data_IF_252535771962
#
_entry.id   IF_252535771962
#
_cell.length_a   1.000
_cell.length_b   1.000
_cell.length_c   1.000
_cell.angle_alpha   90.00
_cell.angle_beta   90.00
_cell.angle_gamma   90.00
#
_symmetry.space_group_name_H-M   'P 1'
#
loop_
_entity.id
_entity.type
_entity.pdbx_description
1 polymer ?
#
# COMPACT_ATOMS: atom_id res chain seq x y z
N UNK A 1 -13.20 -10.98 12.41
CA UNK A 1 -11.84 -10.98 12.13
C UNK A 1 -11.60 -11.95 11.31
N UNK A 2 -11.89 -13.80 11.89
CA UNK A 2 -11.64 -14.54 10.73
C UNK A 2 -12.14 -13.82 9.23
N UNK A 3 -13.40 -13.82 9.11
CA UNK A 3 -13.58 -13.57 7.64
C UNK A 3 -12.55 -12.24 7.20
N UNK A 4 -12.33 -11.71 7.76
CA UNK A 4 -11.58 -10.19 7.42
C UNK A 4 -10.23 -10.99 6.64
N UNK A 5 -10.00 -11.49 7.78
CA UNK A 5 -8.41 -12.06 7.24
C UNK A 5 -8.22 -12.97 6.80
N UNK A 6 -9.35 -13.75 5.91
CA UNK A 6 -9.39 -15.00 5.07
C UNK A 6 -9.65 -14.28 3.43
N UNK A 7 -9.97 -13.23 3.66
CA UNK A 7 -10.33 -12.47 2.49
C UNK A 7 -9.48 -11.83 1.74
N UNK A 8 -8.84 -11.99 2.60
CA UNK A 8 -6.76 -11.34 1.86
C UNK A 8 -7.29 -10.42 1.23
N UNK A 9 -7.09 -9.19 1.50
CA UNK A 9 -7.77 -7.89 0.44
C UNK A 9 -8.90 -7.67 -0.76
N UNK A 10 -10.18 -8.11 0.09
CA UNK A 10 -11.23 -8.63 -1.22
C UNK A 10 -12.20 -7.53 -1.11
N UNK A 11 -12.04 -6.76 0.25
CA UNK A 11 -12.66 -5.14 0.26
C UNK A 11 -12.16 -4.16 -0.19
N UNK A 12 -12.85 -3.23 -0.78
CA UNK A 12 -12.24 -1.74 -0.84
C UNK A 12 -12.62 -0.79 0.14
N UNK A 13 -14.22 -1.01 0.75
CA UNK A 13 -14.81 -0.22 1.67
C UNK A 13 -15.30 -1.36 2.60
N UNK A 14 -15.23 -1.05 4.07
CA UNK A 14 -16.08 -1.29 5.50
C UNK A 14 -16.42 -0.52 6.38
N UNK A 15 -17.92 -0.76 6.29
CA UNK A 15 -18.63 -0.08 7.30
C UNK A 15 -19.13 -0.95 8.72
N UNK A 16 -18.55 -0.16 9.41
CA UNK A 16 -18.30 -0.77 10.56
C UNK A 16 -19.13 0.01 11.80
N UNK A 17 -19.52 -0.45 12.72
CA UNK A 17 -19.95 -0.53 14.25
C UNK A 17 -18.79 -0.27 14.79
N UNK A 18 -19.18 0.85 15.85
CA UNK A 18 -18.34 1.00 17.17
C UNK A 18 -18.87 0.05 18.33
N UNK A 19 -19.95 -0.05 18.41
CA UNK A 19 -20.69 -0.70 19.63
C UNK A 19 -21.40 -1.72 19.14
N UNK A 20 -20.26 -3.20 19.01
CA UNK A 20 -20.96 -4.16 18.40
C UNK A 20 -20.75 -5.05 19.69
N UNK A 21 -22.03 -6.00 20.25
CA UNK A 21 -22.09 -6.58 21.68
C UNK A 21 -20.71 -7.20 22.01
N UNK A 22 -19.89 -8.59 21.10
CA UNK A 22 -18.83 -9.10 21.65
C UNK A 22 -17.49 -8.56 20.73
N UNK A 23 -17.34 -7.56 20.07
CA UNK A 23 -15.99 -6.61 19.37
C UNK A 23 -16.36 -5.50 19.40
N UNK A 24 -15.26 -4.89 20.16
CA UNK A 24 -14.47 -3.04 19.99
C UNK A 24 -14.19 -2.90 18.44
N UNK A 25 -15.38 -2.10 17.43
CA UNK A 25 -15.54 -1.83 16.12
C UNK A 25 -14.18 -0.75 16.02
N UNK A 26 -13.46 -0.18 17.55
CA UNK A 26 -12.21 0.52 17.04
C UNK A 26 -10.91 -0.68 17.20
N UNK A 27 -11.01 -1.07 17.86
CA UNK A 27 -9.81 -2.20 18.39
C UNK A 27 -9.87 -3.32 16.92
N UNK A 28 -11.05 -3.62 16.07
CA UNK A 28 -11.57 -4.25 15.09
C UNK A 28 -10.49 -3.59 14.12
N UNK A 29 -11.12 -2.65 13.53
CA UNK A 29 -9.93 -1.12 12.97
C UNK A 29 -8.63 -0.90 13.36
N UNK A 30 -8.47 -1.15 14.31
CA UNK A 30 -6.35 -1.15 14.45
C UNK A 30 -5.76 -2.73 14.03
N UNK A 31 -6.48 -3.55 14.18
CA UNK A 31 -6.32 -5.18 13.49
C UNK A 31 -6.28 -5.49 12.22
N UNK A 32 -7.90 -4.54 11.38
CA UNK A 32 -8.01 -4.57 10.38
C UNK A 32 -6.69 -3.47 9.60
N UNK A 33 -6.09 -2.43 9.78
CA UNK A 33 -4.77 -1.85 9.91
C UNK A 33 -3.80 -2.02 9.59
N UNK A 34 -3.45 -3.45 10.39
CA UNK A 34 -1.99 -4.27 10.66
C UNK A 34 -2.00 -5.05 9.21
N UNK A 35 -3.09 -5.71 9.04
CA UNK A 35 -3.85 -6.35 7.87
C UNK A 35 -3.75 -5.76 6.49
N UNK A 36 -4.33 -4.36 7.10
CA UNK A 36 -4.70 -3.88 5.35
C UNK A 36 -4.92 -2.32 5.53
N UNK A 37 -3.86 -1.93 5.39
CA UNK A 37 -3.90 -0.80 5.48
C UNK A 37 -4.41 0.62 4.46
N UNK A 38 -5.08 -0.43 3.23
CA UNK A 38 -5.95 0.47 2.38
C UNK A 38 -7.42 0.17 2.31
N UNK A 39 -8.15 -0.49 2.76
CA UNK A 39 -9.30 -0.48 2.95
C UNK A 39 -9.64 0.53 3.52
N UNK A 40 -10.50 1.09 2.64
CA UNK A 40 -11.74 2.36 3.62
C UNK A 40 -12.62 2.10 4.58
N UNK A 41 -12.33 2.33 5.64
CA UNK A 41 -13.08 2.37 6.51
C UNK A 41 -14.19 3.47 7.31
N UNK A 42 -15.53 3.46 7.32
CA UNK A 42 -16.13 3.99 7.44
C UNK A 42 -17.04 3.74 8.73
N UNK A 43 -17.05 4.48 9.81
CA UNK A 43 -17.88 3.79 10.70
C UNK A 43 -19.29 4.62 11.08
N UNK A 44 -20.50 3.23 11.59
CA UNK A 44 -21.52 3.45 11.56
C UNK A 44 -21.92 2.71 12.71
N UNK A 45 -22.31 4.33 13.38
CA UNK A 45 -22.41 4.15 15.08
C UNK A 45 -23.35 5.44 15.48
N UNK A 46 -23.91 5.47 16.55
CA UNK A 46 -24.61 6.02 17.29
C UNK A 46 -23.70 7.05 18.31
N UNK A 47 -21.98 6.81 18.07
CA UNK A 47 -21.38 7.32 19.57
C UNK A 47 -20.41 8.20 18.64
N UNK A 48 -21.11 9.90 18.34
CA UNK A 48 -20.20 10.77 17.79
C UNK A 48 -19.06 10.97 18.12
N UNK A 49 -18.98 10.65 20.05
CA UNK A 49 -17.62 11.08 21.02
C UNK A 49 -16.35 10.59 20.50
N UNK A 50 -16.40 9.32 19.51
CA UNK A 50 -15.34 8.70 19.06
C UNK A 50 -14.93 8.62 17.54
N UNK A 51 -15.60 10.04 17.08
CA UNK A 51 -14.77 10.41 15.74
C UNK A 51 -13.66 11.16 16.05
N UNK A 52 -13.18 11.66 16.75
CA UNK A 52 -11.50 11.80 17.21
C UNK A 52 -11.08 10.68 17.21
N UNK A 53 -11.31 9.59 17.98
CA UNK A 53 -9.97 8.27 17.62
C UNK A 53 -10.15 7.50 16.68
N UNK A 54 -11.81 7.49 15.69
CA UNK A 54 -11.09 7.29 14.36
C UNK A 54 -10.66 7.63 13.50
N UNK A 55 -10.00 9.21 13.70
CA UNK A 55 -8.82 9.48 12.23
C UNK A 55 -7.56 9.12 13.45
N UNK A 56 -7.43 7.72 14.16
CA UNK A 56 -5.66 7.48 14.67
C UNK A 56 -6.38 6.33 14.07
N UNK A 57 -6.69 5.73 13.41
CA UNK A 57 -7.31 4.29 12.91
C UNK A 57 -7.66 4.86 10.80
N UNK A 58 -7.18 5.99 10.78
CA UNK A 58 -7.41 6.33 9.38
C UNK A 58 -8.69 6.12 8.73
N UNK A 59 -9.51 5.90 9.75
CA UNK A 59 -11.18 6.00 8.79
C UNK A 59 -11.32 7.40 8.09
N UNK A 60 -11.95 7.27 6.94
CA UNK A 60 -12.28 7.90 6.31
C UNK A 60 -13.53 8.84 6.88
N UNK A 61 -14.62 8.43 7.40
CA UNK A 61 -15.93 8.99 7.61
C UNK A 61 -16.87 8.53 8.38
N UNK A 62 -17.63 8.92 9.13
CA UNK A 62 -18.32 8.38 9.70
C UNK A 62 -19.86 8.41 9.47
N UNK A 63 -21.05 7.56 9.64
CA UNK A 63 -21.98 7.61 9.34
C UNK A 63 -23.19 7.66 10.85
N UNK A 64 -23.67 8.20 11.15
CA UNK A 64 -24.11 8.68 12.12
C UNK A 64 -26.05 7.62 12.50
N UNK A 65 -26.38 6.40 13.37
CA UNK A 65 -27.33 6.00 13.04
C UNK A 65 -28.41 7.32 13.55
N UNK A 66 -29.86 6.85 13.02
CA UNK A 66 -30.19 6.29 12.00
C UNK A 66 -29.58 6.79 10.50
N UNK A 67 -29.07 5.53 9.91
CA UNK A 67 -28.49 6.17 8.36
C UNK A 67 -29.79 6.80 7.49
N UNK A 68 -29.31 8.01 7.06
CA UNK A 68 -30.23 8.37 6.07
C UNK A 68 -29.70 7.78 4.49
N UNK A 69 -30.54 7.64 3.27
CA UNK A 69 -30.21 7.60 2.25
C UNK A 69 -28.69 8.58 1.62
N UNK A 70 -29.20 10.00 2.46
CA UNK A 70 -28.03 11.22 1.38
C UNK A 70 -26.89 11.30 2.46
N UNK A 71 -26.95 10.97 4.20
CA UNK A 71 -25.74 10.83 4.28
C UNK A 71 -24.76 9.66 3.68
N UNK A 72 -25.82 8.44 3.75
CA UNK A 72 -24.91 7.69 3.00
C UNK A 72 -24.47 7.43 1.91
N UNK A 73 -25.23 7.63 0.62
CA UNK A 73 -24.98 8.16 -1.04
C UNK A 73 -23.47 9.09 -0.72
N UNK A 74 -23.62 10.11 0.08
CA UNK A 74 -22.56 11.21 0.09
C UNK A 74 -21.02 10.76 0.26
N UNK A 75 -21.36 9.60 2.06
CA UNK A 75 -20.31 9.33 2.11
C UNK A 75 -19.54 7.42 1.42
N UNK A 76 -20.64 7.27 0.67
CA UNK A 76 -20.23 6.53 -0.10
C UNK A 76 -19.15 7.04 -1.13
N UNK A 77 -19.70 7.83 -1.89
CA UNK A 77 -19.49 8.42 -3.40
C UNK A 77 -17.88 9.45 -2.90
N UNK A 78 -17.23 9.45 -1.33
CA UNK A 78 -16.44 9.84 -1.13
C UNK A 78 -15.70 8.53 -1.15
N UNK A 79 -15.66 7.98 -0.55
CA UNK A 79 -15.11 6.70 -0.37
C UNK A 79 -14.65 5.89 -1.73
N UNK A 80 -15.18 5.73 -2.85
CA UNK A 80 -15.64 5.49 -4.07
C UNK A 80 -14.09 6.23 -4.42
N UNK A 81 -14.43 8.20 -4.37
CA UNK A 81 -13.22 8.35 -5.22
C UNK A 81 -11.77 8.48 -4.04
N UNK A 82 -11.84 7.86 -3.18
CA UNK A 82 -10.62 7.72 -2.63
C UNK A 82 -10.17 6.27 -2.98
N UNK A 83 -11.23 5.50 -3.35
CA UNK A 83 -10.57 3.94 -4.02
C UNK A 83 -10.19 4.41 -5.02
N UNK A 84 -11.03 5.20 -6.47
CA UNK A 84 -10.26 5.43 -7.39
C UNK A 84 -8.98 6.36 -7.68
N UNK A 85 -8.92 7.39 -6.40
CA UNK A 85 -7.54 7.43 -6.28
C UNK A 85 -6.42 6.76 -6.18
N UNK A 86 -6.76 5.80 -5.09
CA UNK A 86 -5.88 4.50 -4.46
C UNK A 86 -5.72 3.38 -5.97
N UNK A 87 -6.77 3.23 -6.25
CA UNK A 87 -6.89 2.51 -7.31
C UNK A 87 -5.79 2.91 -8.76
N UNK A 88 -5.49 4.33 -8.58
CA UNK A 88 -3.99 4.60 -10.01
C UNK A 88 -3.47 4.50 -9.14
N UNK A 89 -3.07 3.35 -8.05
CA UNK A 89 -1.99 2.88 -7.25
C UNK A 89 -1.74 1.40 -7.91
N UNK A 90 -2.51 0.96 -9.06
CA UNK A 90 -2.00 -0.38 -9.25
C UNK A 90 -1.37 -0.01 -10.70
N UNK A 91 -0.74 -1.30 -10.98
CA UNK A 91 0.16 -1.45 -12.26
C UNK A 91 -0.03 -2.51 -12.82
N UNK A 92 -0.42 -2.68 -13.97
CA UNK A 92 -0.30 -4.12 -14.70
C UNK A 92 0.75 -4.93 -14.80
N UNK A 93 0.80 -6.12 -14.25
CA UNK A 93 2.31 -7.01 -14.99
C UNK A 93 1.86 -8.22 -15.79
N UNK A 94 2.09 -8.40 -16.59
CA UNK A 94 2.17 -9.53 -17.38
C UNK A 94 3.02 -10.60 -16.85
N UNK A 95 2.18 -12.01 -17.23
CA UNK A 95 3.46 -12.74 -16.29
C UNK A 95 2.29 -14.08 -16.96
N UNK A 96 3.69 -15.31 -17.64
CA UNK A 96 3.10 -16.37 -18.40
C UNK A 96 1.50 -16.25 -18.98
N UNK A 97 1.44 -15.12 -19.74
CA UNK A 97 0.10 -14.98 -20.47
C UNK A 97 -0.74 -14.31 -19.92
N UNK A 98 -0.93 -14.27 -18.39
CA UNK A 98 -1.79 -13.49 -17.57
C UNK A 98 -1.17 -12.13 -17.38
N UNK A 99 -2.70 -11.17 -17.49
CA UNK A 99 -1.79 -10.10 -17.44
C UNK A 99 -2.69 -9.47 -15.43
N UNK A 100 -1.52 -9.20 -14.77
CA UNK A 100 -2.67 -9.23 -13.14
C UNK A 100 -2.29 -7.59 -12.96
N UNK A 101 -2.99 -6.87 -11.89
CA UNK A 101 -3.26 -6.23 -11.30
C UNK A 101 -2.60 -6.05 -9.91
N UNK A 102 -1.97 -5.30 -9.86
CA UNK A 102 -0.68 -5.37 -8.61
C UNK A 102 -1.03 -3.98 -7.92
N UNK A 103 -1.11 -4.08 -6.86
CA UNK A 103 -0.70 -2.85 -6.26
C UNK A 103 0.50 -2.25 -6.08
N UNK A 104 1.05 -1.19 -6.65
CA UNK A 104 2.16 -0.38 -6.34
C UNK A 104 2.84 -0.39 -4.60
N UNK A 105 2.28 -0.35 -3.78
CA UNK A 105 2.44 -0.84 -2.29
C UNK A 105 2.69 -1.93 -1.92
N UNK A 106 2.23 -3.05 -2.32
CA UNK A 106 2.34 -4.39 -2.26
C UNK A 106 4.02 -4.78 -2.71
N UNK A 107 4.66 -4.52 -4.06
CA UNK A 107 6.01 -4.50 -4.30
C UNK A 107 7.11 -3.82 -3.48
N UNK A 108 7.74 -4.55 -3.09
CA UNK A 108 9.40 -4.34 -2.39
C UNK A 108 10.26 -3.74 -3.06
N UNK A 109 10.32 -4.79 -4.06
CA UNK A 109 11.16 -3.75 -5.10
C UNK A 109 11.15 -5.16 -6.37
N UNK A 110 11.56 -4.48 -7.69
CA UNK A 110 11.98 -5.49 -8.74
C UNK A 110 13.77 -5.74 -8.96
N UNK A 111 13.72 -6.88 -9.60
CA UNK A 111 14.91 -6.96 -10.00
C UNK A 111 15.34 -7.80 -11.45
N UNK A 112 16.19 -7.69 -12.20
CA UNK A 112 15.81 -8.33 -13.08
C UNK A 112 17.09 -9.35 -13.17
N UNK A 113 16.59 -10.80 -13.45
CA UNK A 113 17.11 -11.78 -13.86
C UNK A 113 16.90 -12.52 -15.35
N UNK A 114 18.24 -12.42 -15.81
CA UNK A 114 18.43 -12.92 -17.24
C UNK A 114 17.56 -11.57 -18.02
N UNK A 115 16.47 -12.08 -19.06
CA UNK A 115 16.01 -11.37 -19.68
C UNK A 115 14.65 -11.25 -18.88
N UNK A 116 14.38 -11.29 -17.22
CA UNK A 116 13.05 -11.69 -17.08
C UNK A 116 13.15 -10.15 -15.69
N UNK A 117 12.36 -9.94 -15.67
CA UNK A 117 11.44 -8.83 -14.33
C UNK A 117 10.88 -9.26 -13.39
N UNK A 118 11.45 -9.75 -12.35
CA UNK A 118 11.12 -10.34 -11.02
C UNK A 118 10.56 -9.24 -9.93
N UNK A 119 9.46 -8.81 -9.91
CA UNK A 119 8.70 -7.95 -8.61
C UNK A 119 8.61 -9.04 -7.76
N UNK A 120 9.62 -8.57 -6.44
CA UNK A 120 8.87 -9.30 -5.20
C UNK A 120 7.80 -8.40 -4.54
N UNK A 121 6.91 -9.24 -4.47
CA UNK A 121 5.67 -8.24 -3.63
C UNK A 121 5.35 -9.05 -2.32
N UNK A 122 4.53 -8.68 -1.55
CA UNK A 122 4.02 -8.89 -0.22
C UNK A 122 3.09 -10.61 -0.70
N UNK A 123 2.63 -10.82 -1.39
CA UNK A 123 1.58 -11.80 -1.60
C UNK A 123 2.83 -12.93 -2.40
N UNK A 124 4.21 -12.93 -2.67
CA UNK A 124 5.10 -13.82 -3.35
C UNK A 124 5.31 -12.83 -4.67
N UNK A 125 6.12 -13.94 -5.29
CA UNK A 125 7.12 -13.23 -6.76
C UNK A 125 5.88 -13.14 -7.97
N UNK A 126 6.45 -12.32 -8.86
CA UNK A 126 5.56 -12.10 -10.06
C UNK A 126 7.11 -11.84 -11.07
N UNK A 127 6.88 -13.09 -12.11
CA UNK A 127 8.08 -12.87 -13.42
C UNK A 127 7.55 -12.22 -14.46
N UNK A 128 8.12 -11.38 -15.10
CA UNK A 128 7.81 -10.59 -16.45
C UNK A 128 8.80 -10.53 -17.14
N UNK A 129 8.12 -10.45 -18.25
CA UNK A 129 9.17 -10.56 -19.43
C UNK A 129 9.52 -9.06 -19.99
N UNK A 130 11.24 -8.25 -19.83
CA UNK A 130 10.90 -7.24 -19.90
C UNK A 130 12.54 -6.10 -19.38
N UNK A 131 12.82 -5.09 -19.14
CA UNK A 131 14.08 -4.53 -19.27
C UNK A 131 13.62 -3.61 -17.78
N UNK A 132 14.52 -3.42 -16.65
CA UNK A 132 14.40 -2.41 -15.60
C UNK A 132 13.73 -1.16 -15.91
N UNK A 133 14.09 -0.60 -17.15
CA UNK A 133 13.91 0.85 -17.44
C UNK A 133 12.19 0.78 -17.97
N UNK A 134 11.61 -0.53 -18.41
CA UNK A 134 10.59 0.23 -18.61
C UNK A 134 9.54 -0.66 -17.28
N UNK A 135 10.15 -1.53 -16.42
CA UNK A 135 9.69 -1.46 -14.75
C UNK A 135 9.64 -0.14 -14.41
N UNK A 136 10.84 0.96 -14.55
CA UNK A 136 10.81 1.63 -13.55
C UNK A 136 9.70 3.07 -13.78
N UNK A 137 9.53 2.92 -15.64
CA UNK A 137 8.86 3.70 -15.79
C UNK A 137 6.97 3.15 -15.64
N UNK A 138 6.68 1.64 -15.31
CA UNK A 138 5.63 1.28 -14.51
C UNK A 138 5.35 1.58 -13.50
N UNK A 139 6.45 1.28 -12.70
CA UNK A 139 6.06 1.42 -11.18
C UNK A 139 6.64 3.02 -10.90
N UNK A 140 7.00 3.94 -11.42
CA UNK A 140 6.85 5.50 -11.02
C UNK A 140 7.45 5.79 -9.96
N UNK A 141 6.58 6.40 -9.35
CA UNK A 141 6.93 7.73 -8.17
C UNK A 141 7.15 6.79 -7.49
N UNK A 142 8.02 6.73 -5.71
CA UNK A 142 8.04 6.36 -4.33
C UNK A 142 8.87 4.92 -5.22
N UNK A 143 9.65 4.46 -6.58
CA UNK A 143 10.40 3.80 -6.85
C UNK A 143 11.98 4.18 -7.53
N UNK A 144 12.86 3.72 -7.13
CA UNK A 144 14.38 4.03 -7.33
C UNK A 144 15.21 3.02 -7.52
N UNK A 145 16.12 2.98 -8.52
CA UNK A 145 17.29 2.42 -8.95
C UNK A 145 18.43 2.56 -8.26
N UNK A 146 18.51 1.52 -7.48
CA UNK A 146 19.76 1.43 -6.40
C UNK A 146 20.67 0.86 -6.98
N UNK A 147 20.55 0.02 -8.34
CA UNK A 147 22.00 -0.18 -9.58
C UNK A 147 21.82 -0.63 -10.72
N UNK A 148 22.14 -1.44 -11.46
CA UNK A 148 22.10 -2.21 -12.99
C UNK A 148 21.49 -3.20 -12.71
N UNK A 149 20.32 -3.69 -11.52
CA UNK A 149 20.41 -4.89 -11.31
C UNK A 149 18.80 -4.78 -10.67
N UNK A 150 18.38 -3.64 -9.60
CA UNK A 150 17.38 -3.35 -8.53
C UNK A 150 16.78 -2.18 -9.30
N UNK A 151 15.01 -2.18 -8.80
CA UNK A 151 14.53 -0.51 -8.51
C UNK A 151 13.84 -1.08 -7.12
N UNK A 152 14.18 -0.03 -5.89
CA UNK A 152 13.44 -0.27 -4.93
C UNK A 152 12.59 0.41 -4.54
N UNK A 153 10.90 0.00 -3.98
CA UNK A 153 10.47 1.02 -3.54
C UNK A 153 10.85 1.28 -1.86
N UNK A 154 10.76 2.76 -2.56
CA UNK A 154 11.45 3.57 -1.21
C UNK A 154 11.06 3.39 0.18
N UNK A 155 9.22 3.21 0.14
CA UNK A 155 8.63 2.93 1.78
C UNK A 155 8.79 1.42 2.28
N UNK A 156 9.46 0.71 1.41
CA UNK A 156 10.39 -1.23 2.09
C UNK A 156 11.62 -0.34 2.72
N UNK A 157 12.41 0.65 2.18
CA UNK A 157 13.97 1.10 2.79
C UNK A 157 13.76 0.88 4.37
N UNK A 158 13.92 -0.11 5.18
CA UNK A 158 14.86 -0.14 5.98
C UNK A 158 15.79 0.52 6.78
N UNK A 159 17.20 0.44 6.15
CA UNK A 159 17.85 0.90 6.56
C UNK A 159 19.42 1.43 5.07
N UNK A 160 20.11 1.91 4.78
CA UNK A 160 21.24 2.36 4.34
C UNK A 160 22.62 2.47 4.75
N UNK A 161 23.32 1.36 5.32
CA UNK A 161 24.76 1.48 5.03
C UNK A 161 25.69 1.40 4.22
N UNK A 162 26.79 2.28 3.93
CA UNK A 162 27.80 2.27 2.84
C UNK A 162 26.82 2.59 1.55
N UNK A 163 27.37 1.18 0.73
CA UNK A 163 26.82 1.10 -0.47
C UNK A 163 25.68 0.14 -0.53
N UNK A 164 25.16 -0.40 0.71
CA UNK A 164 24.06 -1.68 0.83
C UNK A 164 22.69 -0.90 1.11
N UNK A 165 21.85 -1.03 0.78
CA UNK A 165 20.31 -1.56 1.28
C UNK A 165 19.38 -2.36 1.71
N UNK A 166 18.93 -2.03 2.72
CA UNK A 166 17.94 -3.10 3.42
C UNK A 166 16.55 -2.64 2.77
N UNK A 167 16.20 -3.71 2.03
CA UNK A 167 14.39 -3.48 1.68
C UNK A 167 13.82 -5.00 2.36
N UNK A 168 12.87 -4.85 3.19
CA UNK A 168 12.08 -5.66 3.75
C UNK A 168 13.24 -7.30 4.01
N UNK A 169 14.43 -6.58 5.23
CA UNK A 169 15.13 -7.58 5.48
C UNK A 169 16.01 -7.81 4.72
N UNK A 170 15.81 -7.64 3.39
CA UNK A 170 16.86 -8.22 2.35
C UNK A 170 17.96 -7.01 1.89
N UNK A 171 19.27 -7.83 1.61
CA UNK A 171 20.44 -6.52 1.67
C UNK A 171 20.87 -6.32 -0.02
N UNK A 172 20.43 -4.97 -0.58
CA UNK A 172 20.73 -4.74 -2.01
C UNK A 172 21.64 -4.41 -1.94
N UNK A 173 22.82 -4.13 -3.08
CA UNK A 173 23.65 -3.27 -3.37
C UNK A 173 23.42 -2.17 -3.61
N UNK A 174 23.82 -0.85 -3.69
CA UNK A 174 24.00 0.56 -4.42
C UNK A 174 24.79 0.34 -5.28
N UNK A 175 25.16 1.40 -5.99
CA UNK A 175 26.15 1.39 -7.01
C UNK A 175 26.52 3.06 -6.99
N UNK A 176 28.16 2.74 -7.03
CA UNK A 176 28.66 4.01 -6.79
C UNK A 176 28.04 5.25 -7.28
N UNK A 177 27.61 5.11 -9.00
CA UNK A 177 27.01 5.90 -9.70
C UNK A 177 25.41 6.47 -9.21
N UNK A 178 25.00 5.30 -8.64
CA UNK A 178 23.13 5.95 -8.28
C UNK A 178 23.56 6.26 -6.83
N UNK A 179 24.31 6.10 -5.77
CA UNK A 179 24.18 6.37 -4.76
C UNK A 179 23.80 7.94 -4.18
N UNK A 180 24.46 9.21 -4.78
CA UNK A 180 23.64 10.30 -4.38
C UNK A 180 22.13 11.01 -4.95
N UNK A 181 21.40 10.15 -6.64
CA UNK A 181 20.62 9.95 -6.43
C UNK A 181 19.71 9.45 -5.69
N UNK A 182 19.40 7.97 -5.25
CA UNK A 182 19.36 7.44 -4.49
C UNK A 182 19.02 7.66 -2.94
N UNK A 183 20.20 8.22 -2.61
CA UNK A 183 20.04 8.90 -1.27
C UNK A 183 19.04 10.16 -1.21
N UNK A 184 19.24 10.81 -2.34
CA UNK A 184 18.37 12.08 -2.37
C UNK A 184 17.00 11.72 -2.48
N UNK A 185 16.63 11.04 -3.40
CA UNK A 185 15.04 10.43 -3.55
C UNK A 185 14.67 9.84 -1.96
N UNK A 186 15.27 8.60 -1.62
CA UNK A 186 15.18 8.65 -0.04
C UNK A 186 14.85 9.88 1.09
N UNK A 187 15.68 10.69 0.75
CA UNK A 187 15.27 12.13 1.79
C UNK A 187 13.79 12.69 1.61
N UNK A 188 14.33 12.90 -0.10
CA UNK A 188 12.82 13.72 -0.28
C UNK A 188 11.77 12.78 -0.05
N UNK A 189 11.73 11.65 -0.36
CA UNK A 189 10.46 10.92 0.29
C UNK A 189 10.04 10.43 1.58
N UNK A 190 10.95 10.84 2.44
CA UNK A 190 10.72 11.16 3.93
C UNK A 190 10.74 12.51 4.34
N UNK A 191 10.62 13.31 3.32
CA UNK A 191 10.57 14.85 4.31
C UNK A 191 11.30 15.66 4.23
N UNK A 192 12.69 15.00 3.75
CA UNK A 192 13.98 15.99 3.83
C UNK A 192 14.82 16.16 4.86
N UNK A 193 14.31 15.33 5.67
CA UNK A 193 15.14 15.22 7.22
C UNK A 193 16.08 13.73 7.28
N UNK A 194 17.30 14.07 6.27
CA UNK A 194 18.32 12.68 6.44
C UNK A 194 19.48 12.98 6.99
#
# INVERSE_FOLDING_TARGET
LDFLASSKGGFDIVYMDIDMPDLDGMKTAEKLRAVDSSVVIVFVTNMMQFAVKGYEVGALDFLVKPVTYDNFALKLRRAVEQIKVSGADRVMIASDGVTRAVRRRDIKYAEIISHDIVYHTSDGDIRSYGSLKKAEQLLGEGFKRCNSCYIVNLAFVDSVKGFSVIVDGKELSVSHLRKKEFMRALADYYGGKI
#
